data_IF_029422344857
#
_entry.id   IF_029422344857
#
_cell.length_a   1.000
_cell.length_b   1.000
_cell.length_c   1.000
_cell.angle_alpha   90.00
_cell.angle_beta   90.00
_cell.angle_gamma   90.00
#
_symmetry.space_group_name_H-M   'P 1'
#
loop_
_entity.id
_entity.type
_entity.pdbx_description
1 polymer ?
#
# COMPACT_ATOMS: atom_id res chain seq x y z
N UNK A 1 0.87 -2.39 1.42
CA UNK A 1 1.61 -3.73 0.50
C UNK A 1 1.37 -5.12 0.59
N UNK A 2 0.70 -5.70 0.03
CA UNK A 2 -0.35 -6.68 0.09
C UNK A 2 1.16 -8.11 -0.08
N UNK A 3 2.44 -7.44 -0.76
CA UNK A 3 3.23 -8.80 -0.67
C UNK A 3 3.82 -8.69 0.91
N UNK A 4 3.06 -8.47 2.01
CA UNK A 4 3.43 -8.47 3.46
C UNK A 4 2.05 -9.32 4.78
N UNK A 5 2.50 -9.18 5.75
CA UNK A 5 1.44 -10.02 6.42
C UNK A 5 -0.27 -10.12 5.89
N UNK A 6 -0.76 -8.82 5.22
CA UNK A 6 -1.90 -8.48 4.62
C UNK A 6 -2.06 -9.19 3.55
N UNK A 7 -0.87 -9.94 2.83
CA UNK A 7 -1.51 -10.54 1.71
C UNK A 7 -1.03 -12.25 1.04
N UNK A 8 0.34 -12.43 1.36
CA UNK A 8 1.33 -13.20 1.73
C UNK A 8 1.93 -13.94 2.68
N UNK A 9 1.43 -13.54 3.85
CA UNK A 9 2.07 -13.79 5.00
C UNK A 9 3.74 -14.22 5.06
N UNK A 10 3.87 -12.76 4.38
CA UNK A 10 5.30 -12.83 4.58
C UNK A 10 6.22 -11.57 4.62
N UNK A 11 7.45 -11.03 4.64
CA UNK A 11 7.58 -9.98 4.52
C UNK A 11 7.76 -9.35 6.12
N UNK A 12 7.84 -10.04 7.28
CA UNK A 12 7.13 -8.96 8.25
C UNK A 12 8.11 -9.83 9.49
N UNK A 13 8.50 -9.65 11.05
CA UNK A 13 8.85 -10.30 11.68
C UNK A 13 7.57 -10.04 12.56
N UNK A 14 7.51 -10.75 13.70
CA UNK A 14 6.06 -10.37 14.96
C UNK A 14 7.75 -10.36 16.12
N UNK A 15 8.05 -9.64 16.72
CA UNK A 15 8.04 -9.07 18.03
C UNK A 15 7.86 -8.90 19.10
N UNK A 16 8.24 -9.72 20.48
CA UNK A 16 7.23 -9.57 21.92
C UNK A 16 8.27 -7.99 22.60
N UNK A 17 7.94 -7.17 22.77
CA UNK A 17 8.40 -6.09 23.39
C UNK A 17 8.54 -6.56 25.23
N UNK A 18 9.39 -6.62 25.63
CA UNK A 18 9.72 -7.29 26.98
C UNK A 18 9.20 -6.13 27.95
N UNK A 19 9.06 -4.97 27.75
CA UNK A 19 8.71 -4.10 28.52
C UNK A 19 7.36 -3.69 28.51
N UNK A 20 6.78 -3.35 27.38
CA UNK A 20 5.33 -3.26 27.26
C UNK A 20 4.55 -4.31 27.20
N UNK A 21 4.89 -5.83 27.26
CA UNK A 21 4.09 -6.97 27.09
C UNK A 21 3.81 -7.00 25.01
N UNK A 22 3.64 -5.99 24.66
CA UNK A 22 2.86 -5.71 23.55
C UNK A 22 3.61 -6.52 22.06
N UNK A 23 2.86 -7.30 21.74
CA UNK A 23 3.54 -7.73 20.23
C UNK A 23 3.85 -6.63 19.19
N UNK A 24 4.78 -6.03 18.48
CA UNK A 24 4.93 -5.32 17.67
C UNK A 24 4.86 -6.28 16.43
N UNK A 25 4.28 -5.77 14.89
CA UNK A 25 4.59 -5.83 13.64
C UNK A 25 5.68 -5.38 12.96
N UNK A 26 6.80 -5.79 12.86
CA UNK A 26 8.15 -4.95 12.06
C UNK A 26 8.04 -5.77 10.60
N UNK A 27 7.58 -4.41 9.77
CA UNK A 27 7.77 -4.76 8.29
C UNK A 27 8.67 -4.48 7.31
N UNK A 28 9.18 -5.70 6.56
CA UNK A 28 10.75 -5.41 5.74
C UNK A 28 10.18 -5.76 4.30
N UNK A 29 11.23 -5.51 3.24
CA UNK A 29 11.08 -5.88 1.99
C UNK A 29 9.60 -5.04 1.21
N UNK A 30 9.85 -3.41 1.45
CA UNK A 30 8.87 -2.76 1.09
C UNK A 30 8.83 -2.27 -0.64
N UNK A 31 9.50 -2.87 -1.43
CA UNK A 31 9.60 -2.47 -3.03
C UNK A 31 8.85 -2.52 -3.67
N UNK A 32 7.95 -3.66 -3.45
CA UNK A 32 6.32 -3.66 -3.88
C UNK A 32 5.05 -3.15 -3.28
N UNK A 33 5.32 -2.36 -2.80
CA UNK A 33 4.65 -1.21 -1.85
C UNK A 33 3.53 -0.54 -3.16
N UNK A 34 2.49 0.18 -2.77
CA UNK A 34 1.89 0.99 -3.52
C UNK A 34 1.04 0.50 -4.66
N UNK A 35 -0.03 -0.82 -4.41
CA UNK A 35 -0.06 -1.80 -5.28
C UNK A 35 0.51 -2.32 -6.58
N UNK A 36 1.74 -2.00 -6.05
CA UNK A 36 2.72 -2.65 -7.47
C UNK A 36 2.37 -4.52 -7.02
N UNK A 37 2.41 -5.01 -5.70
CA UNK A 37 2.31 -6.77 -5.89
C UNK A 37 0.95 -6.96 -6.81
N UNK A 38 1.79 -7.06 -7.84
CA UNK A 38 0.60 -7.74 -9.47
C UNK A 38 -0.04 -9.00 -9.39
N UNK A 39 0.65 -10.08 -8.55
CA UNK A 39 -0.01 -11.56 -7.94
C UNK A 39 -1.21 -11.33 -7.84
N UNK A 40 -2.41 -10.11 -6.99
CA UNK A 40 -3.25 -9.96 -6.41
C UNK A 40 -4.43 -9.61 -7.08
N UNK A 41 -5.37 -9.56 -7.03
CA UNK A 41 -6.32 -8.63 -8.14
C UNK A 41 -5.91 -7.53 -8.88
N UNK A 42 -6.82 -6.59 -9.18
CA UNK A 42 -6.20 -5.74 -10.40
C UNK A 42 -5.74 -4.62 -9.84
N UNK A 43 -5.44 -3.81 -10.47
CA UNK A 43 -4.53 -2.45 -10.25
C UNK A 43 -5.81 -1.25 -9.79
N UNK A 44 -6.93 -1.57 -10.02
CA UNK A 44 -8.17 -0.81 -9.59
C UNK A 44 -8.45 -1.33 -8.29
N UNK A 45 -8.20 -2.92 -7.82
CA UNK A 45 -8.81 -3.43 -6.65
C UNK A 45 -7.82 -3.15 -5.88
N UNK A 46 -6.96 -3.34 -5.89
CA UNK A 46 -5.45 -2.41 -5.13
C UNK A 46 -5.57 -1.36 -4.78
N UNK A 47 -6.12 -0.57 -5.51
CA UNK A 47 -6.64 0.77 -4.81
C UNK A 47 -7.92 1.19 -4.61
N UNK A 48 -8.48 0.13 -4.85
CA UNK A 48 -9.87 0.30 -3.74
C UNK A 48 -9.82 -0.63 -2.93
N UNK A 49 -8.97 -1.33 -2.35
CA UNK A 49 -9.00 -2.45 -1.54
C UNK A 49 -9.68 -1.89 -0.23
N UNK A 50 -10.68 -2.86 0.62
CA UNK A 50 -11.44 -2.28 1.46
C UNK A 50 -10.96 -1.84 2.99
N UNK A 51 -11.06 -1.16 3.48
CA UNK A 51 -10.55 -1.00 4.93
C UNK A 51 -10.97 -1.75 5.89
N UNK A 52 -12.30 -2.25 5.95
CA UNK A 52 -12.90 -3.32 6.72
C UNK A 52 -11.98 -4.67 6.53
N UNK A 53 -11.34 -4.86 5.49
CA UNK A 53 -10.44 -6.00 4.81
C UNK A 53 -9.30 -5.38 4.23
N UNK A 54 -8.57 -5.14 4.86
CA UNK A 54 -7.46 -4.78 4.19
C UNK A 54 -6.00 -5.71 4.20
N UNK A 55 -7.14 -7.07 3.88
CA UNK A 55 -5.87 -8.09 3.39
C UNK A 55 -6.47 -9.03 2.14
N UNK A 56 -5.95 -9.45 1.68
CA UNK A 56 -6.05 -10.83 0.71
C UNK A 56 -6.27 -12.12 1.36
N UNK A 57 -7.11 -13.09 0.85
CA UNK A 57 -7.63 -14.23 1.67
C UNK A 57 -7.95 -14.50 2.96
N UNK A 58 -7.57 -15.04 3.38
CA UNK A 58 -8.15 -15.44 4.51
C UNK A 58 -6.94 -14.73 5.77
N UNK A 59 -7.61 -13.81 6.79
CA UNK A 59 -6.84 -13.34 8.05
C UNK A 59 -7.53 -13.28 9.16
N UNK A 60 -7.34 -14.33 9.68
CA UNK A 60 -7.82 -14.17 11.24
C UNK A 60 -7.51 -13.17 11.74
N UNK A 61 -6.23 -12.97 12.15
CA UNK A 61 -5.75 -11.80 13.03
C UNK A 61 -6.95 -10.83 12.78
N UNK A 62 -6.36 -10.24 11.88
CA UNK A 62 -7.24 -8.80 11.28
C UNK A 62 -8.37 -8.83 11.35
N UNK A 63 -9.25 -10.01 11.09
CA UNK A 63 -10.50 -10.34 11.00
C UNK A 63 -11.22 -10.02 12.25
N UNK A 64 -10.61 -10.76 13.62
CA UNK A 64 -10.85 -10.52 14.75
C UNK A 64 -10.57 -9.16 15.58
N UNK A 65 -9.54 -9.06 15.17
CA UNK A 65 -9.34 -7.24 15.55
C UNK A 65 -10.25 -6.25 14.82
N UNK A 66 -10.54 -5.94 14.10
CA UNK A 66 -11.41 -5.27 13.40
C UNK A 66 -12.92 -5.50 13.65
N UNK A 67 -12.95 -6.70 14.00
CA UNK A 67 -14.79 -7.04 14.51
C UNK A 67 -14.59 -6.66 15.83
N UNK A 68 -13.76 -6.21 16.36
CA UNK A 68 -13.77 -5.18 17.65
C UNK A 68 -14.33 -3.95 17.29
N UNK A 69 -15.53 -3.68 17.85
CA UNK A 69 -15.79 -2.27 17.49
C UNK A 69 -14.83 -0.76 18.08
N UNK A 70 -14.30 -0.77 19.41
CA UNK A 70 -13.27 -0.24 19.75
C UNK A 70 -11.93 -0.45 18.67
N UNK A 71 -11.65 -1.35 18.57
CA UNK A 71 -10.12 -1.44 17.83
C UNK A 71 -10.47 -1.16 16.01
N UNK A 72 -11.47 -1.41 15.48
CA UNK A 72 -11.81 -1.05 14.44
C UNK A 72 -11.96 0.52 14.40
N UNK A 73 -12.55 1.60 15.24
CA UNK A 73 -12.75 3.02 15.57
C UNK A 73 -11.30 3.53 15.78
N UNK A 74 -10.37 2.69 16.43
CA UNK A 74 -9.47 3.51 16.39
C UNK A 74 -8.56 3.52 14.89
N UNK A 75 -8.48 2.27 14.48
CA UNK A 75 -7.88 1.77 13.36
C UNK A 75 -8.39 2.87 12.00
N UNK A 76 -9.85 3.07 11.98
CA UNK A 76 -10.47 4.27 11.11
C UNK A 76 -9.91 5.59 11.38
N UNK A 77 -9.70 5.98 12.78
CA UNK A 77 -8.63 7.00 13.07
C UNK A 77 -7.56 7.74 12.86
N UNK A 78 -6.84 6.18 12.51
CA UNK A 78 -5.30 6.30 12.87
C UNK A 78 -5.50 6.47 10.98
N UNK A 79 -6.80 6.19 9.96
CA UNK A 79 -6.60 6.02 8.52
C UNK A 79 -7.06 7.83 8.18
N UNK A 80 -7.69 8.41 9.24
CA UNK A 80 -7.68 9.68 8.77
C UNK A 80 -7.08 10.43 9.16
N UNK A 81 -6.24 10.41 10.19
CA UNK A 81 -4.85 11.25 10.46
C UNK A 81 -3.67 11.06 9.54
N UNK A 82 -3.82 9.81 9.04
CA UNK A 82 -2.79 9.94 8.17
C UNK A 82 -3.51 10.55 6.39
N UNK A 83 -5.01 10.31 6.28
CA UNK A 83 -5.26 11.03 4.75
C UNK A 83 -5.14 12.69 5.44
N UNK A 84 -5.23 12.84 6.49
CA UNK A 84 -4.94 14.53 6.59
C UNK A 84 -3.08 15.63 7.10
N UNK A 85 -2.62 14.36 7.37
CA UNK A 85 -1.21 14.67 7.67
C UNK A 85 -0.08 14.52 7.25
N UNK A 86 -0.15 13.05 6.22
CA UNK A 86 1.10 12.20 5.72
C UNK A 86 0.76 11.23 4.42
N UNK A 87 -0.19 10.70 4.50
CA UNK A 87 -0.99 10.42 2.83
C UNK A 87 -1.88 11.29 1.89
N UNK A 88 -1.07 12.42 2.14
CA UNK A 88 -1.73 13.49 1.09
C UNK A 88 -1.44 13.77 -0.08
N UNK A 89 -2.13 13.72 -1.53
CA UNK A 89 -1.61 13.53 -2.51
C UNK A 89 -0.26 14.37 -2.89
N UNK A 90 -0.39 16.43 -2.74
CA UNK A 90 0.41 17.05 -2.71
C UNK A 90 1.97 16.55 -1.61
N UNK A 91 1.75 16.14 -0.55
CA UNK A 91 3.13 15.47 0.02
C UNK A 91 3.98 14.22 -0.60
N UNK A 92 3.35 13.00 -0.79
CA UNK A 92 3.23 12.12 -1.45
C UNK A 92 3.78 12.77 -3.16
N UNK A 93 3.23 13.65 -4.04
CA UNK A 93 4.02 13.86 -5.10
C UNK A 93 5.12 14.59 -4.93
N UNK A 94 5.38 15.46 -4.04
CA UNK A 94 6.82 16.42 -3.78
C UNK A 94 7.70 15.28 -3.46
N UNK A 95 7.74 14.22 -2.65
CA UNK A 95 8.66 13.22 -2.39
C UNK A 95 8.91 12.36 -3.35
N UNK A 96 7.92 12.39 -4.17
CA UNK A 96 8.47 10.74 -5.38
C UNK A 96 9.21 11.49 -6.46
N UNK A 97 8.63 13.20 -6.57
CA UNK A 97 9.61 13.89 -7.37
C UNK A 97 11.02 14.10 -7.02
N UNK A 98 11.02 14.39 -5.96
CA UNK A 98 12.61 14.51 -5.01
C UNK A 98 13.34 12.94 -5.60
N UNK A 99 12.56 11.93 -5.33
CA UNK A 99 13.43 10.62 -5.22
C UNK A 99 13.64 10.22 -6.49
N UNK A 100 12.64 10.77 -7.89
CA UNK A 100 12.85 10.54 -9.42
C UNK A 100 14.74 11.63 -9.58
N UNK A 101 14.51 12.79 -9.31
CA UNK A 101 15.28 13.57 -9.68
C UNK A 101 16.60 12.66 -8.91
N UNK A 102 16.34 12.46 -7.94
CA UNK A 102 17.55 11.60 -7.44
C UNK A 102 18.07 11.08 -8.00
N UNK A 103 17.31 9.60 -8.32
CA UNK A 103 17.59 8.31 -8.65
C UNK A 103 18.04 8.59 -10.31
N UNK A 104 17.32 9.23 -11.03
CA UNK A 104 17.21 9.29 -12.65
C UNK A 104 18.58 9.50 -12.77
N UNK A 105 19.95 10.18 -12.39
CA UNK A 105 21.33 10.09 -13.38
C UNK A 105 21.84 9.16 -12.71
N UNK A 106 21.55 8.02 -11.72
CA UNK A 106 21.71 6.84 -11.22
C UNK A 106 21.39 5.90 -12.21
N UNK A 107 20.31 5.55 -12.33
CA UNK A 107 19.56 4.45 -13.32
C UNK A 107 20.35 5.17 -14.85
N UNK A 108 20.39 5.84 -15.11
CA UNK A 108 20.93 6.16 -16.74
C UNK A 108 22.24 6.24 -17.20
N UNK A 109 22.92 5.84 -15.28
CA UNK A 109 24.30 5.27 -15.62
C UNK A 109 24.58 3.69 -15.85
N UNK A 110 23.27 2.96 -15.35
CA UNK A 110 23.40 1.28 -15.84
C UNK A 110 22.96 1.16 -16.96
N UNK A 111 22.77 2.55 -18.05
CA UNK A 111 22.41 1.69 -19.19
C UNK A 111 20.73 2.54 -19.63
N UNK A 112 20.91 2.21 -21.28
CA UNK A 112 19.30 2.75 -21.73
C UNK A 112 18.61 1.77 -21.18
N UNK A 113 18.49 0.57 -21.03
CA UNK A 113 17.57 -0.39 -20.62
C UNK A 113 17.20 -0.37 -19.47
N UNK A 114 17.86 -0.22 -18.77
CA UNK A 114 17.58 0.19 -17.00
C UNK A 114 16.50 1.40 -16.71
N UNK A 115 16.89 2.61 -17.72
CA UNK A 115 16.54 3.88 -18.00
C UNK A 115 15.12 3.96 -18.52
N UNK A 116 14.95 3.00 -19.47
CA UNK A 116 13.74 2.58 -20.27
C UNK A 116 12.97 1.96 -19.09
N UNK A 117 13.16 1.00 -18.61
CA UNK A 117 12.44 -0.07 -17.66
C UNK A 117 12.00 0.97 -16.38
N UNK A 118 12.87 1.79 -15.90
CA UNK A 118 12.63 2.89 -14.48
C UNK A 118 11.53 4.08 -15.63
N UNK A 119 11.39 4.37 -16.36
CA UNK A 119 10.54 5.12 -16.96
C UNK A 119 9.20 4.61 -17.51
N UNK A 120 9.45 3.33 -17.72
CA UNK A 120 7.80 2.94 -17.52
C UNK A 120 7.35 2.75 -16.44
N UNK A 121 8.24 2.24 -15.74
CA UNK A 121 7.68 1.96 -14.52
C UNK A 121 7.02 2.94 -13.82
N UNK A 122 7.21 4.34 -13.78
CA UNK A 122 6.72 5.54 -13.45
C UNK A 122 5.53 6.18 -14.02
N UNK A 123 5.63 5.59 -15.83
CA UNK A 123 4.42 5.74 -16.60
C UNK A 123 3.20 4.76 -16.26
N UNK A 124 3.38 3.93 -15.64
CA UNK A 124 2.69 2.43 -15.73
C UNK A 124 2.51 1.98 -17.01
N UNK A 125 3.11 2.02 -17.81
CA UNK A 125 3.75 1.11 -19.28
C UNK A 125 4.62 -0.18 -19.10
N UNK A 126 5.08 -0.73 -17.90
CA UNK A 126 5.84 -2.20 -17.68
C UNK A 126 4.97 -3.00 -18.15
N UNK A 127 5.86 -3.27 -18.63
CA UNK A 127 4.85 -5.17 -19.42
C UNK A 127 5.26 -6.26 -18.15
N UNK A 128 5.64 -5.98 -17.22
CA UNK A 128 5.06 -6.62 -16.17
C UNK A 128 3.59 -6.20 -15.44
N UNK A 129 3.09 -7.01 -14.78
CA UNK A 129 2.21 -6.29 -14.57
C UNK A 129 1.64 -5.72 -13.36
N UNK A 130 2.82 -4.90 -12.80
CA UNK A 130 2.97 -3.91 -11.62
C UNK A 130 2.70 -2.73 -11.99
N UNK A 131 1.51 -2.50 -13.19
CA UNK A 131 1.59 -1.47 -13.69
C UNK A 131 0.31 -0.84 -12.60
N UNK A 132 1.02 -0.26 -11.86
CA UNK A 132 0.03 0.81 -10.95
C UNK A 132 0.93 2.00 -10.58
N UNK A 133 0.96 2.91 -11.75
CA UNK A 133 1.99 4.14 -11.31
C UNK A 133 1.52 4.82 -10.04
N UNK A 134 3.10 4.82 -9.31
CA UNK A 134 2.93 5.12 -7.57
C UNK A 134 2.20 6.64 -7.51
N UNK A 135 1.71 7.52 -8.42
CA UNK A 135 1.26 8.63 -8.05
C UNK A 135 -0.24 8.79 -8.66
N UNK A 136 -0.64 8.00 -9.64
CA UNK A 136 -1.80 6.83 -9.99
C UNK A 136 -2.70 6.49 -8.59
N UNK A 137 -1.83 5.33 -8.10
CA UNK A 137 -2.21 4.28 -6.82
C UNK A 137 -2.45 5.63 -5.18
N UNK A 138 -1.44 5.89 -5.10
CA UNK A 138 -2.07 7.31 -4.23
C UNK A 138 -3.23 7.89 -4.66
N UNK A 139 -3.17 8.82 -5.46
CA UNK A 139 -4.75 9.57 -6.01
C UNK A 139 -5.74 8.90 -6.02
N UNK A 140 -5.79 7.54 -6.50
CA UNK A 140 -6.78 6.44 -6.39
C UNK A 140 -7.14 5.95 -4.14
N UNK A 141 -5.72 5.80 -3.63
CA UNK A 141 -6.13 5.68 -2.62
C UNK A 141 -6.83 6.33 -1.60
N UNK A 142 -6.37 7.58 -1.94
CA UNK A 142 -6.42 8.48 -1.49
C UNK A 142 -7.78 8.68 -1.36
N UNK A 143 -9.12 8.58 -2.55
CA UNK A 143 -10.45 8.91 -2.76
C UNK A 143 -10.55 7.69 -2.01
N UNK A 144 -10.40 6.58 -2.51
CA UNK A 144 -11.12 5.63 -1.90
C UNK A 144 -11.36 5.29 -0.42
N UNK A 145 -9.88 5.62 -0.13
CA UNK A 145 -9.77 5.92 1.71
C UNK A 145 -10.68 6.54 2.41
N UNK A 146 -10.95 7.82 1.37
CA UNK A 146 -11.71 9.38 1.91
C UNK A 146 -13.28 8.55 2.04
N UNK A 147 -13.95 8.00 0.61
CA UNK A 147 -14.75 7.72 0.55
C UNK A 147 -15.84 6.39 1.79
N UNK A 148 -14.46 5.72 1.62
CA UNK A 148 -14.64 4.51 2.82
C UNK A 148 -15.01 4.88 4.17
N UNK A 149 -14.47 5.99 4.28
CA UNK A 149 -14.33 6.87 5.61
C UNK A 149 -15.80 7.42 6.43
N UNK A 150 -16.08 8.06 5.13
CA UNK A 150 -17.30 8.76 4.61
C UNK A 150 -18.72 8.10 4.83
N UNK A 151 -18.27 6.84 4.34
CA UNK A 151 -19.33 5.96 3.86
C UNK A 151 -19.92 5.76 2.94
N UNK A 152 -19.49 6.44 1.83
CA UNK A 152 -19.98 6.75 0.46
C UNK A 152 -19.26 5.68 -0.68
N UNK A 153 -18.24 5.00 -0.10
CA UNK A 153 -18.02 3.72 -0.76
C UNK A 153 -17.73 2.46 0.32
N UNK A 154 -17.49 0.99 -0.87
CA UNK A 154 -17.24 0.12 0.79
C UNK A 154 -15.91 -0.27 0.35
N UNK A 155 -15.18 -0.38 -0.72
CA UNK A 155 -13.76 -0.53 -1.44
C UNK A 155 -14.14 -2.07 -1.81
N UNK A 156 -13.26 -2.60 -2.59
CA UNK A 156 -12.80 -3.93 -2.78
C UNK A 156 -12.45 -4.89 -2.07
N UNK A 157 -12.83 -6.28 -2.13
CA UNK A 157 -12.27 -7.34 -1.25
C UNK A 157 -11.60 -8.08 -2.53
N UNK A 158 -10.56 -8.45 -2.01
CA UNK A 158 -9.77 -9.47 -3.03
C UNK A 158 -9.48 -10.32 -2.11
N UNK A 159 -10.16 -11.63 -3.21
CA UNK A 159 -10.17 -12.75 -2.80
C UNK A 159 -9.27 -13.53 -3.25
N UNK A 160 -9.00 -14.98 -2.49
CA UNK A 160 -8.06 -16.10 -3.08
C UNK A 160 -8.80 -16.61 -4.74
N UNK A 161 -8.20 -16.66 -5.79
CA UNK A 161 -8.74 -17.44 -6.79
C UNK A 161 -8.37 -19.06 -6.39
#
# INVERSE_FOLDING_TARGET
>A
NLDSYLGSNQNHYVYLDPVTKKFQLIPWDLDISFGAFGLVGTPESRRDLSIPRPHHGQNRLIERVLGIAKYKKEYQNHLRKYLDAIFTQEKLYLEIDSMIDLLYPVVALEGKEMLRRFEQSLNGTSTWDMSNPIKQFIKGRCRSVKGQLEGTSKGEIIYTR
#
